data_IF_245494690532
#
_entry.id   IF_245494690532
#
_cell.length_a   1.000
_cell.length_b   1.000
_cell.length_c   1.000
_cell.angle_alpha   90.00
_cell.angle_beta   90.00
_cell.angle_gamma   90.00
#
_symmetry.space_group_name_H-M   'P 1'
#
loop_
_entity.id
_entity.type
_entity.pdbx_description
1 polymer ?
#
# COMPACT_ATOMS: atom_id res chain seq x y z
N UNK A 1 21.08 -53.53 -56.72
CA UNK A 1 21.84 -52.94 -55.59
C UNK A 1 21.41 -51.60 -54.72
N UNK A 2 20.89 -52.40 -53.83
CA UNK A 2 21.47 -51.33 -52.27
C UNK A 2 20.85 -50.15 -51.89
N UNK A 3 19.36 -50.34 -51.16
CA UNK A 3 19.68 -49.76 -49.98
C UNK A 3 19.42 -47.92 -50.15
N UNK A 4 17.91 -47.96 -50.20
CA UNK A 4 17.59 -46.01 -49.37
C UNK A 4 16.04 -45.84 -48.43
N UNK A 5 16.19 -47.34 -48.11
CA UNK A 5 14.87 -47.51 -47.54
C UNK A 5 15.10 -47.34 -45.62
N UNK A 6 16.14 -46.40 -45.17
CA UNK A 6 16.22 -46.65 -43.59
C UNK A 6 16.46 -45.28 -43.09
N UNK A 7 15.99 -44.58 -43.57
CA UNK A 7 15.99 -42.64 -42.71
C UNK A 7 15.17 -41.71 -42.92
N UNK A 8 13.74 -42.46 -42.83
CA UNK A 8 12.30 -41.98 -42.30
C UNK A 8 11.29 -42.63 -41.10
N UNK A 9 11.92 -43.11 -40.31
CA UNK A 9 11.05 -43.68 -39.00
C UNK A 9 11.98 -42.82 -37.68
N UNK A 10 12.48 -42.33 -37.49
CA UNK A 10 13.45 -42.07 -36.42
C UNK A 10 13.26 -40.31 -36.04
N UNK A 11 12.84 -39.68 -37.16
CA UNK A 11 12.17 -37.47 -36.62
C UNK A 11 10.83 -37.73 -36.37
N UNK A 12 10.17 -38.95 -36.40
CA UNK A 12 8.59 -38.53 -35.73
C UNK A 12 8.42 -38.66 -34.46
N UNK A 13 9.24 -39.28 -33.53
CA UNK A 13 9.16 -39.26 -32.11
C UNK A 13 9.78 -38.35 -31.30
N UNK A 14 10.71 -37.61 -32.19
CA UNK A 14 11.78 -36.59 -30.85
C UNK A 14 10.33 -35.28 -31.31
N UNK A 15 9.91 -34.97 -32.23
CA UNK A 15 8.93 -33.45 -31.89
C UNK A 15 7.63 -33.58 -30.80
N UNK A 16 7.28 -35.14 -30.44
CA UNK A 16 6.32 -34.95 -29.29
C UNK A 16 6.94 -34.43 -27.74
N UNK A 17 8.01 -34.58 -27.53
CA UNK A 17 8.97 -34.76 -26.26
C UNK A 17 9.14 -33.57 -25.85
N UNK A 18 8.96 -32.44 -26.68
CA UNK A 18 9.36 -30.91 -26.57
C UNK A 18 8.54 -29.64 -26.71
N UNK A 19 7.30 -30.65 -26.99
CA UNK A 19 5.43 -29.61 -26.53
C UNK A 19 5.17 -29.38 -25.18
N UNK A 20 6.08 -30.67 -23.99
CA UNK A 20 5.08 -30.44 -23.00
C UNK A 20 5.15 -29.78 -21.87
N UNK A 21 6.49 -28.47 -22.14
CA UNK A 21 6.68 -28.03 -21.22
C UNK A 21 6.50 -26.42 -21.04
N UNK A 22 6.00 -25.79 -21.96
CA UNK A 22 5.23 -24.53 -21.95
C UNK A 22 3.74 -24.56 -21.83
N UNK A 23 3.44 -25.04 -20.55
CA UNK A 23 2.04 -25.18 -19.73
C UNK A 23 2.75 -24.76 -18.51
N UNK A 24 3.75 -23.87 -18.17
CA UNK A 24 3.93 -22.89 -16.91
C UNK A 24 2.35 -22.16 -16.97
N UNK A 25 1.20 -22.70 -16.25
CA UNK A 25 0.49 -21.50 -16.05
C UNK A 25 0.99 -20.81 -15.24
N UNK A 26 1.18 -19.25 -15.44
CA UNK A 26 1.53 -18.56 -14.01
C UNK A 26 0.93 -18.42 -13.58
N UNK A 27 1.09 -18.58 -12.17
CA UNK A 27 -0.04 -18.38 -11.23
C UNK A 27 0.05 -17.51 -10.89
N UNK A 28 -0.68 -16.18 -11.44
CA UNK A 28 -0.62 -15.52 -10.96
C UNK A 28 -0.62 -14.77 -9.11
N UNK A 29 -0.10 -14.46 -8.65
CA UNK A 29 -0.24 -14.30 -6.96
C UNK A 29 -1.42 -13.82 -6.96
N UNK A 30 -2.53 -15.13 -5.85
CA UNK A 30 -3.84 -14.27 -5.61
C UNK A 30 -3.95 -13.32 -4.91
N UNK A 31 -2.80 -12.33 -4.31
CA UNK A 31 -2.84 -11.21 -3.36
C UNK A 31 -1.81 -10.28 -4.15
N UNK A 32 -2.37 -9.13 -4.36
CA UNK A 32 -1.69 -8.18 -4.82
C UNK A 32 -1.63 -6.78 -3.85
N UNK A 33 -0.62 -6.45 -3.47
CA UNK A 33 0.12 -5.45 -2.57
C UNK A 33 0.87 -4.08 -3.21
N UNK A 34 0.57 -3.14 -3.05
CA UNK A 34 0.99 -2.06 -3.00
C UNK A 34 1.86 -1.00 -2.14
N UNK A 35 2.90 -0.12 -1.50
CA UNK A 35 3.20 0.74 -1.13
C UNK A 35 2.27 1.98 -0.90
N UNK A 36 1.62 2.39 -0.36
CA UNK A 36 0.43 3.23 -0.26
C UNK A 36 1.18 4.70 -0.34
N UNK A 37 2.28 5.03 -0.56
CA UNK A 37 2.92 6.34 -0.99
C UNK A 37 4.15 6.21 -1.74
N UNK A 38 4.46 7.15 -2.18
CA UNK A 38 5.54 7.42 -3.46
C UNK A 38 7.14 7.12 -2.79
N UNK A 39 6.82 7.20 -1.37
CA UNK A 39 8.58 6.93 -1.04
C UNK A 39 9.08 5.39 -1.65
N UNK A 40 10.39 4.99 -2.09
CA UNK A 40 10.77 3.90 -2.50
C UNK A 40 11.39 3.46 -1.22
N UNK A 41 11.68 4.27 -0.67
CA UNK A 41 12.54 3.66 0.60
C UNK A 41 12.45 2.30 1.00
N UNK A 42 11.04 1.85 1.37
CA UNK A 42 10.85 0.38 1.67
C UNK A 42 11.31 -0.59 0.52
N UNK A 43 10.81 -0.14 -0.53
CA UNK A 43 10.69 -1.08 -1.20
C UNK A 43 12.10 -1.41 -1.96
N UNK A 44 13.07 -0.56 -1.81
CA UNK A 44 14.79 -0.18 -1.84
C UNK A 44 15.34 -0.70 -0.77
N UNK A 45 14.77 -1.41 0.71
CA UNK A 45 15.18 -1.93 1.84
C UNK A 45 15.87 -1.24 2.63
N UNK A 46 15.68 0.11 2.45
CA UNK A 46 16.18 1.15 3.17
C UNK A 46 15.86 1.10 4.87
N UNK A 47 16.16 1.75 5.85
CA UNK A 47 15.80 1.57 6.96
C UNK A 47 14.95 2.37 7.26
N UNK A 48 14.10 2.19 8.47
CA UNK A 48 12.85 2.73 8.93
C UNK A 48 13.11 4.12 8.70
N UNK A 49 14.26 4.88 9.60
CA UNK A 49 14.11 5.84 9.10
C UNK A 49 14.13 7.37 7.59
N UNK A 50 14.26 6.45 7.07
CA UNK A 50 13.82 6.67 5.46
C UNK A 50 12.41 6.97 4.76
N UNK A 51 11.60 6.03 6.14
CA UNK A 51 10.29 6.88 5.60
C UNK A 51 8.99 7.09 6.36
N UNK A 52 9.40 6.52 7.64
CA UNK A 52 8.87 6.55 9.10
C UNK A 52 8.93 8.43 9.70
N UNK A 53 7.46 8.60 9.49
CA UNK A 53 7.60 10.01 10.06
C UNK A 53 7.49 10.33 11.49
N UNK A 54 8.69 10.75 12.47
CA UNK A 54 8.48 10.84 13.89
C UNK A 54 7.63 11.86 14.86
N UNK A 55 7.12 11.06 15.69
CA UNK A 55 5.54 11.86 16.32
C UNK A 55 6.05 13.34 17.13
N UNK A 56 7.44 13.78 17.17
CA UNK A 56 8.21 14.88 18.00
C UNK A 56 9.58 15.47 17.37
N UNK A 57 10.25 16.46 17.92
CA UNK A 57 11.80 16.77 17.04
C UNK A 57 12.64 16.08 17.83
N UNK A 58 12.49 15.60 19.16
CA UNK A 58 13.29 14.81 20.22
C UNK A 58 12.77 13.46 20.23
N UNK A 59 11.75 12.95 19.33
CA UNK A 59 11.58 11.41 19.50
C UNK A 59 12.72 10.70 18.15
N UNK A 60 12.89 9.61 18.69
CA UNK A 60 13.60 8.42 17.72
C UNK A 60 12.21 8.59 16.85
N UNK A 61 12.88 7.99 15.74
CA UNK A 61 12.66 7.03 14.25
C UNK A 61 10.98 6.39 14.48
N UNK A 62 11.32 4.91 15.96
CA UNK A 62 10.26 4.19 15.89
C UNK A 62 8.98 4.63 16.99
N UNK A 63 9.11 6.34 16.79
CA UNK A 63 8.09 6.66 17.40
C UNK A 63 6.57 6.77 16.30
N UNK A 64 6.58 6.95 15.47
CA UNK A 64 5.99 6.62 14.26
C UNK A 64 5.41 4.98 13.43
N UNK A 65 6.55 4.16 14.35
CA UNK A 65 6.33 3.04 13.52
C UNK A 65 5.07 2.20 14.83
N UNK A 66 4.59 1.08 13.72
CA UNK A 66 3.24 -0.04 14.55
C UNK A 66 3.79 0.05 15.69
N UNK A 67 2.76 -0.08 17.02
CA UNK A 67 3.20 -0.69 18.60
C UNK A 67 3.71 0.30 19.46
N UNK A 68 4.67 1.68 18.87
CA UNK A 68 5.06 2.42 19.69
C UNK A 68 4.07 2.84 21.35
N UNK A 69 4.12 2.82 22.33
CA UNK A 69 3.90 2.98 23.08
C UNK A 69 3.94 4.32 23.51
N UNK A 70 3.24 4.77 24.16
CA UNK A 70 3.05 6.04 24.70
C UNK A 70 2.59 6.30 25.93
N UNK A 71 2.32 7.69 26.98
CA UNK A 71 1.74 7.68 28.38
C UNK A 71 1.85 6.81 29.40
N UNK A 72 2.96 5.96 29.57
CA UNK A 72 3.53 5.44 30.32
C UNK A 72 2.69 3.76 29.96
N UNK A 73 2.82 3.56 28.41
CA UNK A 73 2.25 2.34 28.11
C UNK A 73 0.84 1.62 27.83
N UNK A 74 -0.12 3.12 28.09
CA UNK A 74 -1.37 2.90 27.76
C UNK A 74 -2.05 3.44 26.53
N UNK A 75 -1.55 3.75 25.45
CA UNK A 75 -1.44 4.39 24.43
C UNK A 75 -0.77 3.77 23.31
N UNK A 76 -0.94 2.67 22.65
CA UNK A 76 -0.03 2.15 21.57
C UNK A 76 -0.42 2.52 19.86
N UNK A 77 0.58 2.92 18.79
CA UNK A 77 0.34 3.43 17.79
C UNK A 77 -0.29 1.95 16.75
N UNK A 78 -1.41 2.27 16.26
CA UNK A 78 -2.07 1.29 15.89
C UNK A 78 -1.72 0.97 14.34
N UNK A 79 -0.61 2.24 13.78
CA UNK A 79 -0.27 2.03 12.42
C UNK A 79 1.03 2.75 12.12
N UNK A 80 1.10 3.05 11.06
CA UNK A 80 2.18 3.49 10.30
C UNK A 80 2.23 4.93 10.50
N UNK A 81 3.44 5.79 10.55
CA UNK A 81 3.41 7.16 9.91
C UNK A 81 4.47 7.60 8.91
N UNK A 82 3.96 7.56 7.79
CA UNK A 82 4.68 7.48 6.39
C UNK A 82 4.74 9.32 6.10
N UNK A 83 6.23 9.79 6.26
CA UNK A 83 6.64 10.82 5.91
C UNK A 83 6.38 11.11 4.09
N UNK A 84 6.23 12.70 3.29
CA UNK A 84 6.32 12.81 2.22
C UNK A 84 7.40 13.21 1.37
N UNK A 85 7.66 12.75 0.66
CA UNK A 85 8.83 12.77 -0.19
C UNK A 85 8.88 14.22 -1.14
N UNK A 86 7.48 14.84 -1.09
CA UNK A 86 7.42 16.13 -2.33
C UNK A 86 6.50 17.00 -1.20
N UNK A 87 6.67 18.39 -1.54
CA UNK A 87 6.16 19.61 -0.49
C UNK A 87 6.02 20.84 -1.31
N UNK A 88 4.91 21.61 -1.24
CA UNK A 88 4.78 22.66 -1.60
C UNK A 88 5.56 23.64 -0.72
N UNK A 89 5.53 25.11 -1.93
CA UNK A 89 6.35 26.37 -0.87
C UNK A 89 5.84 26.62 -0.10
N UNK A 90 4.68 26.34 0.47
CA UNK A 90 4.00 26.55 1.96
C UNK A 90 4.27 25.70 3.05
N UNK A 91 5.05 24.37 2.62
CA UNK A 91 5.20 23.08 4.06
C UNK A 91 4.46 22.27 3.23
N UNK A 92 3.54 21.97 2.31
CA UNK A 92 2.25 21.20 2.64
C UNK A 92 2.55 19.88 1.92
N UNK A 93 2.28 18.72 2.42
CA UNK A 93 2.81 17.53 1.68
C UNK A 93 1.87 17.53 0.07
N UNK A 94 2.47 17.04 -0.86
CA UNK A 94 2.14 16.96 -2.42
C UNK A 94 1.43 15.77 -2.68
N UNK A 95 2.10 14.49 -2.40
CA UNK A 95 2.60 13.29 -2.27
C UNK A 95 0.90 12.93 -2.49
N UNK A 96 0.94 12.15 -3.74
CA UNK A 96 -1.01 11.36 -3.61
C UNK A 96 -0.71 9.79 -2.64
N UNK A 97 -1.63 9.53 -2.14
CA UNK A 97 -1.99 8.21 -1.63
C UNK A 97 -2.46 7.15 -2.24
N UNK A 98 -2.37 6.02 -2.31
CA UNK A 98 -2.56 5.00 -3.21
C UNK A 98 -3.15 3.89 -2.39
N UNK A 99 -4.32 2.95 -3.04
CA UNK A 99 -4.62 1.75 -2.08
C UNK A 99 -3.50 0.86 -2.30
N UNK A 100 -3.19 -0.14 -1.19
CA UNK A 100 -2.53 -1.27 -0.92
C UNK A 100 -2.77 -2.39 -1.42
N UNK A 101 -4.31 -2.47 -1.20
CA UNK A 101 -4.91 -3.50 -1.82
C UNK A 101 -6.30 -3.57 -2.75
N UNK A 102 -6.51 -4.21 -3.36
CA UNK A 102 -8.13 -3.91 -3.75
C UNK A 102 -9.03 -4.30 -2.96
N UNK A 103 -10.47 -3.69 -2.61
CA UNK A 103 -11.08 -3.60 -1.45
C UNK A 103 -12.11 -3.13 -2.23
N UNK A 104 -13.04 -3.25 -1.24
CA UNK A 104 -14.26 -1.88 -1.20
C UNK A 104 -14.37 -0.47 -0.29
N UNK A 105 -14.87 0.67 -0.51
CA UNK A 105 -14.31 1.85 0.47
C UNK A 105 -15.78 1.35 1.20
N UNK A 106 -15.31 1.18 2.60
CA UNK A 106 -16.30 1.32 3.64
C UNK A 106 -16.95 2.09 4.99
N UNK A 107 -15.93 3.11 4.85
CA UNK A 107 -15.92 4.12 5.03
C UNK A 107 -15.08 5.69 4.56
N UNK A 108 -15.35 6.80 4.34
CA UNK A 108 -14.71 7.72 4.30
C UNK A 108 -15.29 9.11 4.58
N UNK A 109 -14.15 9.57 5.41
CA UNK A 109 -14.51 10.72 6.30
C UNK A 109 -14.24 11.88 5.81
N UNK A 110 -14.88 13.20 5.48
CA UNK A 110 -14.19 14.35 4.33
C UNK A 110 -13.65 15.36 5.26
N UNK A 111 -14.22 15.43 6.81
CA UNK A 111 -14.66 16.50 7.72
C UNK A 111 -13.26 16.10 8.65
N UNK A 112 -12.52 16.87 8.82
CA UNK A 112 -11.25 16.94 9.90
C UNK A 112 -11.58 16.48 11.31
N UNK A 113 -12.64 17.55 11.75
CA UNK A 113 -12.98 17.76 12.94
C UNK A 113 -13.63 16.38 13.46
N UNK A 114 -14.17 15.53 12.84
CA UNK A 114 -14.94 14.22 13.39
C UNK A 114 -14.11 13.00 13.56
N UNK A 115 -12.73 13.08 13.64
CA UNK A 115 -11.92 11.94 14.05
C UNK A 115 -10.77 12.11 14.41
N UNK A 116 -9.69 11.50 15.24
CA UNK A 116 -8.58 12.00 15.63
C UNK A 116 -7.90 11.51 14.12
N UNK A 117 -8.22 10.89 13.32
CA UNK A 117 -7.68 10.32 12.06
C UNK A 117 -7.41 11.51 10.83
N UNK A 118 -8.68 12.40 11.33
CA UNK A 118 -8.70 14.04 10.21
C UNK A 118 -9.35 12.86 9.10
N UNK A 119 -9.22 13.32 8.24
CA UNK A 119 -9.77 12.82 6.48
C UNK A 119 -9.24 11.74 6.76
N UNK A 120 -10.00 10.99 6.41
CA UNK A 120 -9.68 9.39 6.43
C UNK A 120 -10.80 8.48 5.44
N UNK A 121 -10.05 7.39 4.90
CA UNK A 121 -10.99 6.53 4.38
C UNK A 121 -10.54 5.17 4.91
N UNK A 122 -11.78 4.26 4.99
CA UNK A 122 -11.32 2.86 5.55
C UNK A 122 -11.58 1.76 3.84
N UNK A 123 -10.85 0.74 4.13
CA UNK A 123 -10.98 -0.06 2.90
C UNK A 123 -11.53 -1.50 3.48
N UNK A 124 -12.33 -2.30 3.02
CA UNK A 124 -12.22 -3.78 3.36
C UNK A 124 -11.89 -4.96 2.33
N UNK A 125 -11.19 -5.48 2.45
CA UNK A 125 -10.18 -6.40 1.17
C UNK A 125 -10.66 -8.29 1.72
N UNK A 126 -12.05 -8.45 0.76
CA UNK A 126 -12.49 -9.57 0.64
C UNK A 126 -11.44 -10.67 -0.12
N UNK A 127 -11.05 -10.57 -0.58
CA UNK A 127 -9.95 -11.26 -1.39
C UNK A 127 -8.86 -12.09 -0.46
N UNK A 128 -8.86 -11.63 0.61
CA UNK A 128 -7.83 -12.99 2.05
C UNK A 128 -9.27 -13.16 2.67
N UNK A 129 -8.91 -14.27 3.38
CA UNK A 129 -9.33 -14.85 4.62
C UNK A 129 -8.09 -14.80 5.84
N UNK A 130 -8.41 -14.42 7.01
CA UNK A 130 -9.62 -13.61 6.87
C UNK A 130 -9.56 -12.40 5.94
N UNK A 131 -11.11 -11.52 6.55
CA UNK A 131 -11.13 -10.11 5.30
C UNK A 131 -10.11 -9.16 6.34
N UNK A 132 -9.33 -8.81 5.45
CA UNK A 132 -8.28 -7.58 5.92
C UNK A 132 -9.13 -6.15 5.91
N UNK A 133 -8.96 -5.35 6.75
CA UNK A 133 -9.33 -3.88 6.34
C UNK A 133 -7.89 -2.65 6.05
N UNK A 134 -7.33 -1.88 5.60
CA UNK A 134 -6.77 -0.83 5.69
C UNK A 134 -7.51 0.62 5.83
N UNK A 135 -6.96 0.94 6.72
CA UNK A 135 -6.87 2.68 7.05
C UNK A 135 -5.91 3.39 6.22
N UNK A 136 -6.42 4.87 5.75
CA UNK A 136 -5.51 5.78 5.27
C UNK A 136 -5.89 7.41 5.76
N UNK A 137 -5.28 7.53 6.77
CA UNK A 137 -5.73 8.95 8.06
C UNK A 137 -5.10 10.10 7.06
N UNK A 138 -5.08 10.95 7.93
CA UNK A 138 -4.64 12.55 8.19
C UNK A 138 -4.71 13.12 6.39
N UNK A 139 -5.40 12.70 5.61
CA UNK A 139 -5.37 13.22 4.11
C UNK A 139 -5.92 14.55 3.94
N UNK A 140 -4.99 15.56 3.48
CA UNK A 140 -5.32 16.52 2.78
C UNK A 140 -7.03 16.55 1.84
N UNK A 141 -7.10 15.99 1.11
CA UNK A 141 -8.06 15.53 0.29
C UNK A 141 -8.66 14.16 0.08
N UNK A 142 -9.45 13.51 0.05
CA UNK A 142 -10.05 12.12 -0.26
C UNK A 142 -10.44 12.53 -2.44
N UNK A 143 -10.14 11.70 -2.98
CA UNK A 143 -10.62 11.48 -4.14
C UNK A 143 -12.22 11.48 -4.04
N UNK A 144 -12.55 12.38 -4.99
CA UNK A 144 -14.23 12.35 -4.76
C UNK A 144 -15.11 11.30 -5.20
N UNK A 145 -14.32 10.17 -5.96
CA UNK A 145 -15.11 8.87 -6.11
C UNK A 145 -15.25 7.93 -5.25
N UNK A 146 -14.02 8.54 -4.26
CA UNK A 146 -14.68 7.32 -3.02
C UNK A 146 -15.45 7.45 -1.91
N UNK A 147 -16.29 6.74 -2.20
CA UNK A 147 -17.91 6.98 -1.84
C UNK A 147 -18.02 5.11 -0.85
N UNK A 148 -18.55 5.25 0.19
CA UNK A 148 -19.34 3.61 0.70
C UNK A 148 -19.76 3.01 -0.50
N UNK A 149 -19.19 1.68 -0.39
CA UNK A 149 -19.52 0.75 -1.51
C UNK A 149 -18.74 1.05 -2.81
N UNK A 150 -18.14 2.06 -3.17
CA UNK A 150 -17.23 1.95 -4.22
C UNK A 150 -15.78 0.86 -3.97
N UNK A 151 -15.49 0.11 -5.03
CA UNK A 151 -14.63 -0.87 -5.49
C UNK A 151 -13.38 -0.16 -5.61
N UNK A 152 -11.97 -0.47 -4.84
CA UNK A 152 -10.58 0.26 -5.92
C UNK A 152 -10.05 -1.04 -5.96
N UNK A 153 -9.44 -0.31 -6.96
CA UNK A 153 -7.88 -1.37 -7.52
C UNK A 153 -6.95 -0.74 -6.69
N UNK A 154 -5.75 -2.05 -6.84
CA UNK A 154 -4.56 -1.80 -5.81
C UNK A 154 -4.11 -0.92 -6.61
N UNK A 155 -2.86 -0.08 -5.76
CA UNK A 155 -2.25 1.45 -6.36
C UNK A 155 -3.37 2.14 -7.02
N UNK A 156 -4.94 1.98 -7.08
CA UNK A 156 -5.66 3.25 -7.09
C UNK A 156 -5.38 4.32 -6.28
N UNK A 157 -5.41 5.62 -6.75
CA UNK A 157 -5.48 7.17 -6.32
C UNK A 157 -6.46 7.04 -5.12
N UNK A 158 -6.40 7.14 -3.39
CA UNK A 158 -7.13 7.70 -2.72
C UNK A 158 -7.66 8.91 -2.07
N UNK A 159 -6.41 9.47 -2.20
CA UNK A 159 -6.29 11.12 -2.10
C UNK A 159 -5.08 11.46 -2.05
N UNK A 160 -4.64 12.86 -1.17
CA UNK A 160 -3.67 13.77 -1.12
C UNK A 160 -3.08 13.22 0.37
N UNK A 161 -2.07 13.10 0.34
CA UNK A 161 -1.10 12.91 1.86
C UNK A 161 -1.55 15.03 2.64
N UNK A 162 -1.95 14.37 3.70
CA UNK A 162 -2.38 15.88 4.53
C UNK A 162 -1.84 15.94 6.53
N UNK A 163 -2.42 16.97 6.70
CA UNK A 163 -2.22 16.40 8.25
C UNK A 163 -3.31 16.63 9.07
N UNK A 164 -4.48 16.38 8.97
CA UNK A 164 -5.95 17.06 9.15
C UNK A 164 -6.17 16.10 9.91
N UNK A 165 -5.62 15.77 11.28
CA UNK A 165 -6.23 15.07 12.69
C UNK A 165 -6.96 16.05 13.16
N UNK A 166 -7.86 15.84 14.10
CA UNK A 166 -8.54 16.84 14.58
C UNK A 166 -8.02 17.78 16.35
N UNK A 167 -6.66 17.12 16.14
CA UNK A 167 -5.92 17.39 16.65
C UNK A 167 -4.24 18.12 16.03
N UNK A 168 -4.15 19.58 16.45
CA UNK A 168 -2.93 20.00 15.38
C UNK A 168 -1.78 18.82 14.72
N UNK A 169 -1.20 18.92 13.72
CA UNK A 169 -0.26 18.28 13.23
C UNK A 169 0.47 19.12 12.90
N UNK A 170 1.78 20.06 12.92
CA UNK A 170 2.46 20.49 11.53
C UNK A 170 2.92 20.69 10.73
N UNK A 171 2.55 21.31 9.95
CA UNK A 171 3.17 20.89 8.40
C UNK A 171 4.35 20.34 7.71
N UNK A 172 5.44 21.00 8.52
CA UNK A 172 6.96 19.58 8.59
C UNK A 172 6.53 18.08 9.19
N UNK A 173 5.35 17.88 9.58
CA UNK A 173 4.74 16.40 9.92
C UNK A 173 3.27 16.14 9.50
N UNK A 174 3.56 16.59 7.97
CA UNK A 174 2.36 15.73 7.32
C UNK A 174 2.90 14.45 6.90
N UNK A 175 2.09 13.51 7.21
CA UNK A 175 1.96 11.75 7.13
C UNK A 175 0.92 11.55 6.63
N UNK A 176 0.99 10.28 6.21
CA UNK A 176 -0.16 9.32 6.14
C UNK A 176 0.29 8.23 7.21
N UNK A 177 -1.05 8.53 8.18
CA UNK A 177 -1.24 7.27 8.94
C UNK A 177 -1.65 5.91 8.55
N UNK A 178 -0.82 4.82 8.48
CA UNK A 178 -1.71 3.69 7.58
C UNK A 178 -1.72 2.17 8.63
N UNK A 179 -2.68 1.80 8.22
CA UNK A 179 -3.09 0.92 9.58
C UNK A 179 -3.41 -0.19 8.46
N UNK A 180 -3.31 -2.05 9.37
CA UNK A 180 -3.74 -3.04 8.11
C UNK A 180 -4.52 -3.58 9.63
N UNK A 181 -5.55 -4.24 9.41
CA UNK A 181 -6.20 -4.77 10.33
C UNK A 181 -7.18 -5.90 10.29
#
# INVERSE_FOLDING_TARGET
>A
MRSQYRLLLSIQFIVILFLSSFLRGEVSPSFQLSWPTPNPAFAKGMGYSAFLQKTGPDKAFSSGAFGCVRNNGYKFHEGLDLYPVKRDPRGRAEDSIYAAMEGIVVHANNISGHSAYGKYVVLEHNSVAPTLYSLYGHLDSIDPVLKKGVTIKVAQKIGKMGNSASYRIPLNRSHLHFEIG
#
